data_IF_776111403842
#
_entry.id   IF_776111403842
#
_cell.length_a   1.000
_cell.length_b   1.000
_cell.length_c   1.000
_cell.angle_alpha   90.00
_cell.angle_beta   90.00
_cell.angle_gamma   90.00
#
_symmetry.space_group_name_H-M   'P 1'
#
loop_
_entity.id
_entity.type
_entity.pdbx_description
1 polymer ?
#
# COMPACT_ATOMS: atom_id res chain seq x y z
N UNK A 1 -3.92 15.62 19.65
CA UNK A 1 -2.70 15.41 18.67
C UNK A 1 -2.69 15.03 17.69
N UNK A 2 -2.05 15.05 16.78
CA UNK A 2 -2.34 14.04 15.74
C UNK A 2 -0.96 13.04 16.15
N UNK A 3 -1.65 11.59 15.80
CA UNK A 3 -0.83 10.66 16.26
C UNK A 3 -0.02 10.39 14.87
N UNK A 4 1.19 10.48 15.21
CA UNK A 4 2.26 9.94 13.76
C UNK A 4 2.50 8.99 13.67
N UNK A 5 2.89 8.17 12.87
CA UNK A 5 2.66 6.75 12.60
C UNK A 5 4.28 6.27 12.88
N UNK A 6 5.07 5.60 13.87
CA UNK A 6 6.33 5.33 14.24
C UNK A 6 7.17 5.17 12.65
N UNK A 7 6.60 4.44 11.53
CA UNK A 7 7.06 3.80 10.53
C UNK A 7 6.29 3.87 9.43
N UNK A 8 6.71 5.06 8.15
CA UNK A 8 6.22 4.84 6.96
C UNK A 8 6.69 3.89 5.92
N UNK A 9 5.64 3.15 5.62
CA UNK A 9 6.27 2.08 4.18
C UNK A 9 5.73 3.34 3.17
N UNK A 10 6.78 3.04 2.25
CA UNK A 10 6.75 4.00 0.96
C UNK A 10 7.06 3.31 -0.66
N UNK A 11 5.51 2.87 -1.25
CA UNK A 11 5.57 1.85 -1.87
C UNK A 11 5.42 2.33 -3.31
N UNK A 12 6.49 2.86 -3.96
CA UNK A 12 5.94 3.01 -5.50
C UNK A 12 5.67 2.06 -6.85
N UNK A 13 5.25 2.40 -7.25
CA UNK A 13 4.63 0.91 -8.34
C UNK A 13 4.21 1.57 -9.90
N UNK A 14 4.80 0.70 -10.63
CA UNK A 14 4.40 1.22 -12.03
C UNK A 14 4.03 -0.05 -12.62
N UNK A 15 3.01 -0.51 -13.47
CA UNK A 15 2.48 -1.48 -14.13
C UNK A 15 2.84 -2.81 -13.36
N UNK A 16 2.52 -2.75 -11.95
CA UNK A 16 3.16 -3.76 -10.68
C UNK A 16 1.63 -4.89 -10.43
N UNK A 17 0.78 -4.97 -11.40
CA UNK A 17 -0.67 -5.77 -11.35
C UNK A 17 -0.45 -7.53 -10.91
N UNK A 18 0.90 -7.69 -11.17
CA UNK A 18 1.17 -9.14 -10.79
C UNK A 18 1.41 -9.30 -9.57
N UNK A 19 2.10 -8.30 -8.56
CA UNK A 19 2.88 -8.66 -7.75
C UNK A 19 1.82 -7.32 -6.64
N UNK A 20 1.11 -6.34 -6.91
CA UNK A 20 0.96 -5.19 -5.41
C UNK A 20 0.15 -5.92 -5.03
N UNK A 21 -1.11 -6.87 -5.56
CA UNK A 21 -1.96 -7.24 -4.22
C UNK A 21 -0.89 -8.21 -2.90
N UNK A 22 -0.21 -8.54 -3.26
CA UNK A 22 0.72 -9.34 -2.56
C UNK A 22 1.32 -8.60 -1.64
N UNK A 23 1.98 -7.41 -2.50
CA UNK A 23 2.66 -7.06 -1.55
C UNK A 23 2.26 -6.19 -0.61
N UNK A 24 0.67 -5.43 -0.74
CA UNK A 24 -0.21 -4.81 -0.05
C UNK A 24 -0.36 -5.65 1.27
N UNK A 25 -1.05 -7.20 1.04
CA UNK A 25 -1.41 -7.99 2.08
C UNK A 25 -0.27 -8.54 2.90
N UNK A 26 1.11 -8.39 2.47
CA UNK A 26 2.44 -8.65 3.11
C UNK A 26 2.57 -7.52 4.34
N UNK A 27 2.48 -6.16 4.12
CA UNK A 27 2.44 -4.93 4.35
C UNK A 27 1.53 -4.97 5.92
N UNK A 28 0.11 -4.91 5.10
CA UNK A 28 -1.33 -5.16 6.18
C UNK A 28 -1.47 -6.05 7.33
N UNK A 29 -0.82 -7.16 6.86
CA UNK A 29 -0.39 -8.80 8.15
C UNK A 29 0.89 -8.38 8.52
N UNK A 30 1.17 -7.44 8.72
CA UNK A 30 2.88 -7.00 9.85
C UNK A 30 1.90 -6.85 11.00
N UNK A 31 2.55 -8.04 12.01
CA UNK A 31 2.41 -7.69 13.32
C UNK A 31 2.68 -6.85 14.12
N UNK A 32 3.23 -5.45 13.41
CA UNK A 32 3.75 -4.28 14.27
C UNK A 32 2.87 -3.44 13.75
N UNK A 33 1.37 -2.43 14.45
CA UNK A 33 0.12 -1.90 13.54
C UNK A 33 0.70 -0.36 13.52
N UNK A 34 1.57 0.47 14.31
CA UNK A 34 2.09 1.48 13.91
C UNK A 34 2.63 2.39 12.93
N UNK A 35 1.93 1.94 11.86
CA UNK A 35 2.53 2.68 10.27
C UNK A 35 1.54 3.09 9.81
N UNK A 36 1.96 3.73 9.14
CA UNK A 36 0.97 4.01 7.43
C UNK A 36 1.85 3.31 6.09
N UNK A 37 1.07 3.22 5.07
CA UNK A 37 1.44 2.60 4.11
C UNK A 37 1.00 3.33 2.86
N UNK A 38 1.29 4.03 2.05
CA UNK A 38 1.56 4.87 1.17
C UNK A 38 2.16 4.46 -0.02
N UNK A 39 1.26 4.59 -1.04
CA UNK A 39 1.24 3.87 -2.22
C UNK A 39 1.07 5.13 -3.42
N UNK A 40 3.07 4.78 -4.19
CA UNK A 40 3.05 5.81 -5.48
C UNK A 40 2.39 4.96 -6.60
N UNK A 41 1.57 4.91 -7.31
CA UNK A 41 0.97 4.95 -8.23
C UNK A 41 1.54 5.88 -9.61
N UNK A 42 2.83 5.56 -10.14
CA UNK A 42 3.19 6.38 -11.29
C UNK A 42 2.89 6.17 -12.47
N UNK A 43 1.62 6.28 -12.61
CA UNK A 43 0.67 6.61 -13.69
C UNK A 43 0.62 5.10 -14.47
N UNK A 44 0.53 3.85 -13.59
CA UNK A 44 0.40 2.56 -14.33
C UNK A 44 -1.04 2.85 -15.49
N UNK A 45 -0.30 2.30 -16.37
CA UNK A 45 -1.48 1.93 -17.56
C UNK A 45 -1.90 0.46 -17.43
N UNK A 46 -1.83 -0.02 -16.87
CA UNK A 46 -2.21 -1.59 -16.59
C UNK A 46 -3.53 -1.61 -15.05
N UNK A 47 -3.80 -2.79 -14.57
CA UNK A 47 -5.09 -2.68 -13.96
C UNK A 47 -4.32 -2.56 -12.26
N UNK A 48 -3.37 -1.82 -12.05
CA UNK A 48 -2.67 -1.62 -10.60
C UNK A 48 -3.08 -1.11 -10.03
N UNK A 49 -3.81 0.08 -10.70
CA UNK A 49 -4.33 1.35 -9.73
C UNK A 49 -6.03 0.64 -9.28
N UNK A 50 -6.62 -0.14 -10.21
CA UNK A 50 -7.82 -0.49 -9.56
C UNK A 50 -7.38 -1.86 -8.62
N UNK A 51 -6.50 -2.74 -8.36
CA UNK A 51 -6.26 -3.15 -7.70
C UNK A 51 -6.00 -2.97 -6.03
N UNK A 52 -5.23 -1.38 -6.42
CA UNK A 52 -4.69 -0.44 -5.13
C UNK A 52 -6.32 -0.27 -4.73
N UNK A 53 -6.67 0.45 -5.36
CA UNK A 53 -8.10 0.94 -4.86
C UNK A 53 -9.74 -0.20 -4.36
N UNK A 54 -8.96 -1.45 -4.92
CA UNK A 54 -10.01 -2.76 -3.94
C UNK A 54 -9.25 -2.73 -2.77
N UNK A 55 -8.29 -1.97 -2.17
CA UNK A 55 -8.23 -2.43 -0.52
C UNK A 55 -9.05 -1.35 0.03
N UNK A 56 -9.85 -2.49 1.20
CA UNK A 56 -10.63 -1.20 2.48
C UNK A 56 -10.00 -1.64 3.61
N UNK A 57 -8.71 -1.11 4.13
CA UNK A 57 -7.93 -0.74 5.47
C UNK A 57 -8.42 0.52 6.15
N UNK A 58 -8.63 0.29 7.42
CA UNK A 58 -9.61 1.23 8.14
C UNK A 58 -9.01 1.97 9.24
N UNK A 59 -7.21 1.55 9.54
CA UNK A 59 -5.81 1.66 9.81
C UNK A 59 -5.56 3.43 9.68
#
# INVERSE_FOLDING_TARGET
MTKNPKISVIMPTYNGKKYIKYAIESILNQTYEDFELIIVNDCSTDNTEEIILSFLDKR
#
